data_IF_518963758850
#
_entry.id   IF_518963758850
#
_cell.length_a   1.000
_cell.length_b   1.000
_cell.length_c   1.000
_cell.angle_alpha   90.00
_cell.angle_beta   90.00
_cell.angle_gamma   90.00
#
_symmetry.space_group_name_H-M   'P 1'
#
loop_
_entity.id
_entity.type
_entity.pdbx_description
1 polymer ?
#
# COMPACT_ATOMS: atom_id res chain seq x y z
N UNK A 1 -26.92 -69.26 -38.14
CA UNK A 1 -25.92 -68.80 -36.58
C UNK A 1 -25.04 -67.59 -37.00
N UNK A 2 -23.66 -67.91 -37.77
CA UNK A 2 -22.69 -67.22 -37.96
C UNK A 2 -23.48 -65.78 -38.77
N UNK A 3 -24.51 -65.45 -39.49
CA UNK A 3 -24.81 -64.11 -39.62
C UNK A 3 -25.31 -63.21 -38.87
N UNK A 4 -25.64 -64.14 -37.89
CA UNK A 4 -26.65 -62.91 -36.99
C UNK A 4 -25.65 -62.37 -36.16
N UNK A 5 -24.84 -63.08 -35.15
CA UNK A 5 -23.65 -63.00 -34.31
C UNK A 5 -22.69 -61.57 -35.19
N UNK A 6 -22.80 -62.20 -36.51
CA UNK A 6 -21.76 -60.82 -37.13
C UNK A 6 -22.40 -59.36 -37.33
N UNK A 7 -23.73 -59.17 -37.01
CA UNK A 7 -24.73 -58.39 -37.39
C UNK A 7 -24.59 -57.23 -36.10
N UNK A 8 -24.78 -58.60 -35.09
CA UNK A 8 -24.53 -57.87 -33.51
C UNK A 8 -23.35 -57.03 -32.74
N UNK A 9 -22.16 -57.44 -33.56
CA UNK A 9 -21.02 -57.06 -33.07
C UNK A 9 -20.80 -56.08 -34.15
N UNK A 10 -21.26 -55.90 -35.20
CA UNK A 10 -21.46 -54.30 -36.13
C UNK A 10 -22.14 -53.31 -35.54
N UNK A 11 -23.44 -53.52 -34.43
CA UNK A 11 -23.85 -52.62 -34.09
C UNK A 11 -23.25 -52.60 -32.63
N UNK A 12 -22.66 -53.01 -31.98
CA UNK A 12 -21.56 -53.37 -30.83
C UNK A 12 -20.44 -52.19 -31.03
N UNK A 13 -20.02 -52.24 -32.20
CA UNK A 13 -18.90 -51.64 -32.37
C UNK A 13 -19.10 -50.26 -32.62
N UNK A 14 -20.30 -50.19 -33.43
CA UNK A 14 -20.99 -48.20 -33.66
C UNK A 14 -21.40 -47.79 -32.32
N UNK A 15 -21.86 -48.56 -31.53
CA UNK A 15 -22.36 -47.66 -30.17
C UNK A 15 -21.06 -47.39 -29.51
N UNK A 16 -20.03 -48.17 -29.26
CA UNK A 16 -18.44 -48.18 -28.52
C UNK A 16 -18.02 -47.04 -29.12
N UNK A 17 -18.11 -46.95 -30.76
CA UNK A 17 -17.35 -45.46 -31.20
C UNK A 17 -18.03 -44.49 -31.16
N UNK A 18 -19.66 -44.64 -30.61
CA UNK A 18 -20.00 -42.97 -30.77
C UNK A 18 -19.70 -43.35 -29.43
N UNK A 19 -19.84 -43.71 -27.95
CA UNK A 19 -19.69 -42.91 -26.98
C UNK A 19 -18.21 -42.89 -26.42
N UNK A 20 -17.11 -43.63 -27.54
CA UNK A 20 -15.78 -42.88 -27.02
C UNK A 20 -15.84 -41.70 -28.39
N UNK A 21 -15.98 -41.40 -29.15
CA UNK A 21 -16.67 -40.10 -29.48
C UNK A 21 -17.06 -39.15 -28.94
N UNK A 22 -17.66 -39.30 -28.05
CA UNK A 22 -18.63 -38.45 -27.22
C UNK A 22 -17.94 -38.06 -25.89
N UNK A 23 -17.17 -39.23 -25.51
CA UNK A 23 -16.74 -38.89 -24.36
C UNK A 23 -14.96 -38.16 -24.83
N UNK A 24 -14.37 -38.19 -26.17
CA UNK A 24 -13.02 -37.29 -26.46
C UNK A 24 -13.85 -35.81 -26.43
N UNK A 25 -14.90 -35.81 -27.29
CA UNK A 25 -15.26 -34.41 -27.54
C UNK A 25 -15.91 -33.52 -26.45
N UNK A 26 -16.51 -34.46 -25.09
CA UNK A 26 -16.68 -34.10 -24.00
C UNK A 26 -15.58 -33.37 -23.41
N UNK A 27 -14.40 -34.09 -23.27
CA UNK A 27 -12.88 -33.54 -22.48
C UNK A 27 -12.49 -32.76 -23.25
N UNK A 28 -12.81 -32.20 -24.75
CA UNK A 28 -12.27 -31.20 -25.49
C UNK A 28 -12.99 -30.49 -25.24
N UNK A 29 -14.05 -29.98 -25.00
CA UNK A 29 -14.95 -28.91 -24.57
C UNK A 29 -14.50 -28.27 -23.32
N UNK A 30 -14.89 -29.19 -22.22
CA UNK A 30 -13.90 -28.66 -21.02
C UNK A 30 -12.45 -28.26 -20.74
N UNK A 31 -11.75 -28.79 -21.23
CA UNK A 31 -10.11 -28.40 -21.66
C UNK A 31 -10.64 -27.14 -22.04
N UNK A 32 -11.25 -26.64 -23.32
CA UNK A 32 -11.43 -25.51 -23.95
C UNK A 32 -11.83 -24.59 -23.38
N UNK A 33 -13.02 -24.30 -22.31
CA UNK A 33 -13.81 -23.49 -21.88
C UNK A 33 -12.96 -23.33 -20.63
N UNK A 34 -11.98 -24.20 -19.73
CA UNK A 34 -10.99 -23.99 -18.64
C UNK A 34 -9.44 -23.27 -19.48
N UNK A 35 -9.21 -23.49 -20.88
CA UNK A 35 -8.53 -22.53 -21.57
C UNK A 35 -8.55 -21.46 -21.30
N UNK A 36 -9.96 -20.97 -22.09
CA UNK A 36 -10.50 -19.67 -21.98
C UNK A 36 -10.62 -18.91 -20.97
N UNK A 37 -10.93 -19.34 -19.69
CA UNK A 37 -10.86 -18.65 -18.39
C UNK A 37 -9.42 -18.35 -18.14
N UNK A 38 -8.57 -19.19 -18.13
CA UNK A 38 -7.27 -19.21 -17.96
C UNK A 38 -6.63 -17.67 -18.81
N UNK A 39 -6.95 -18.23 -19.98
CA UNK A 39 -6.38 -17.14 -21.21
C UNK A 39 -7.07 -15.62 -20.68
N UNK A 40 -8.41 -15.68 -20.08
CA UNK A 40 -9.29 -14.22 -19.63
C UNK A 40 -8.63 -14.20 -18.45
N UNK A 41 -7.76 -14.87 -17.69
CA UNK A 41 -7.62 -14.73 -16.53
C UNK A 41 -5.78 -13.78 -16.84
N UNK A 42 -5.60 -14.12 -17.61
CA UNK A 42 -3.97 -13.91 -17.87
C UNK A 42 -4.26 -12.66 -18.59
N UNK A 43 -4.90 -12.41 -19.48
CA UNK A 43 -5.21 -11.00 -20.40
C UNK A 43 -5.60 -9.83 -19.50
N UNK A 44 -6.23 -10.19 -18.43
CA UNK A 44 -6.26 -9.36 -17.39
C UNK A 44 -5.52 -8.84 -16.04
N UNK A 45 -4.05 -9.91 -16.18
CA UNK A 45 -2.51 -9.66 -15.43
C UNK A 45 -2.33 -8.05 -16.21
N UNK A 46 -2.70 -7.15 -16.47
CA UNK A 46 -1.79 -5.91 -16.40
C UNK A 46 -0.76 -5.80 -15.23
N UNK A 47 0.14 -5.24 -15.75
CA UNK A 47 1.32 -5.54 -14.95
C UNK A 47 1.79 -4.00 -14.99
N UNK A 48 1.28 -3.11 -13.91
CA UNK A 48 1.66 -2.03 -13.64
C UNK A 48 3.11 -2.17 -13.42
N UNK A 49 4.71 -1.03 -13.91
CA UNK A 49 5.64 -1.42 -13.55
C UNK A 49 5.94 -0.16 -12.22
N UNK A 50 7.17 -0.39 -10.72
CA UNK A 50 7.27 0.91 -10.36
C UNK A 50 8.38 0.92 -10.71
N UNK A 51 9.13 2.16 -10.88
CA UNK A 51 10.57 2.91 -11.39
C UNK A 51 10.66 3.69 -9.90
N UNK A 52 11.31 3.10 -9.34
CA UNK A 52 12.75 4.25 -8.06
C UNK A 52 13.02 5.47 -8.87
N UNK A 53 12.63 6.74 -8.38
CA UNK A 53 13.09 7.87 -8.93
C UNK A 53 13.90 8.55 -7.64
N UNK A 54 14.64 9.22 -8.09
CA UNK A 54 15.45 9.81 -6.76
C UNK A 54 15.87 11.76 -7.20
N UNK A 55 15.64 12.02 -6.21
CA UNK A 55 15.62 13.32 -6.01
C UNK A 55 17.03 14.00 -5.01
N UNK A 56 18.06 14.43 -5.81
CA UNK A 56 19.27 14.86 -4.39
C UNK A 56 19.37 16.50 -5.00
N UNK A 57 19.34 16.55 -3.32
CA UNK A 57 19.39 18.42 -3.42
C UNK A 57 21.04 18.51 -2.30
N UNK A 58 22.18 18.62 -3.02
CA UNK A 58 23.22 19.08 -1.95
C UNK A 58 23.93 20.32 -2.07
N UNK A 59 24.62 20.58 -1.02
CA UNK A 59 25.73 21.66 -1.41
C UNK A 59 27.11 21.25 -1.63
N UNK A 60 28.01 21.67 -2.53
CA UNK A 60 29.30 21.26 -2.47
C UNK A 60 29.56 21.79 -1.21
N UNK A 61 30.82 20.66 -0.73
CA UNK A 61 31.55 20.51 0.65
C UNK A 61 32.14 21.30 0.79
N UNK A 62 31.75 22.59 1.13
CA UNK A 62 32.58 23.40 2.04
C UNK A 62 32.77 23.06 3.14
N UNK A 63 33.61 23.58 4.20
CA UNK A 63 33.59 23.00 5.63
C UNK A 63 32.67 24.01 6.48
N UNK A 64 31.76 24.63 6.21
CA UNK A 64 30.69 25.28 7.14
C UNK A 64 29.69 25.01 7.91
N UNK A 65 28.45 24.32 6.60
CA UNK A 65 27.11 23.53 7.39
C UNK A 65 27.10 22.30 5.51
N UNK A 66 26.09 21.00 6.49
CA UNK A 66 26.19 20.13 5.63
C UNK A 66 24.51 20.42 5.38
N UNK A 67 23.93 20.47 3.64
CA UNK A 67 23.04 20.81 3.50
C UNK A 67 23.08 19.29 2.44
N UNK A 68 22.83 18.40 2.42
CA UNK A 68 22.12 17.14 1.52
C UNK A 68 21.07 16.50 2.00
N UNK A 69 19.83 16.15 1.21
CA UNK A 69 18.64 15.70 0.71
C UNK A 69 18.41 14.69 0.09
N UNK A 70 18.20 13.57 0.29
CA UNK A 70 18.09 12.67 -0.83
C UNK A 70 16.42 11.89 -0.52
N UNK A 71 15.61 11.74 -1.62
CA UNK A 71 14.65 11.56 -1.72
C UNK A 71 14.41 10.58 -2.58
N UNK A 72 14.18 9.53 -1.92
CA UNK A 72 13.79 8.42 -3.13
C UNK A 72 12.05 8.31 -3.37
N UNK A 73 11.60 8.27 -4.39
CA UNK A 73 10.45 8.03 -4.64
C UNK A 73 9.69 7.11 -5.78
N UNK A 74 8.59 6.37 -5.81
CA UNK A 74 8.01 5.58 -6.57
C UNK A 74 7.13 6.26 -7.94
N UNK A 75 7.18 6.27 -8.94
CA UNK A 75 6.66 6.65 -10.20
C UNK A 75 6.28 4.97 -10.85
N UNK A 76 5.16 5.04 -11.13
CA UNK A 76 4.01 4.07 -11.77
C UNK A 76 4.77 4.68 -13.57
N UNK A 77 4.89 3.49 -14.28
CA UNK A 77 5.43 3.41 -15.80
C UNK A 77 4.25 2.56 -16.47
N UNK A 78 4.22 3.13 -17.88
CA UNK A 78 3.17 2.76 -18.33
C UNK A 78 2.61 1.63 -18.54
N UNK A 79 1.65 1.32 -18.00
CA UNK A 79 1.50 -0.57 -18.69
C UNK A 79 0.62 -0.13 -20.05
N UNK A 80 0.88 -0.72 -21.03
CA UNK A 80 0.03 -1.38 -22.26
C UNK A 80 -1.38 -1.28 -21.95
N UNK A 81 -2.15 -0.79 -22.55
CA UNK A 81 -3.66 -0.63 -22.36
C UNK A 81 -4.39 -0.26 -21.25
N UNK A 82 -4.03 0.78 -20.23
CA UNK A 82 -4.49 1.54 -19.03
C UNK A 82 -4.96 2.58 -19.83
N UNK A 83 -6.04 3.00 -19.87
CA UNK A 83 -7.05 4.40 -19.57
C UNK A 83 -7.21 4.99 -18.49
N UNK A 84 -5.84 4.87 -18.16
CA UNK A 84 -5.44 5.79 -16.10
C UNK A 84 -4.64 7.16 -16.70
N UNK A 85 -5.15 8.14 -15.94
CA UNK A 85 -4.15 9.22 -16.12
C UNK A 85 -2.94 8.98 -14.93
N UNK A 86 -1.97 7.96 -15.58
CA UNK A 86 -0.69 8.25 -14.56
C UNK A 86 0.12 9.29 -14.20
N UNK A 87 -0.10 10.46 -15.18
CA UNK A 87 0.57 11.35 -14.84
C UNK A 87 0.03 12.17 -13.23
N UNK A 88 -1.41 12.16 -12.86
CA UNK A 88 -1.62 12.09 -11.80
C UNK A 88 -1.80 11.42 -10.63
N UNK A 89 -1.87 10.09 -10.80
CA UNK A 89 -0.94 9.18 -9.93
C UNK A 89 0.42 9.61 -9.19
N UNK A 90 1.18 9.65 -10.55
CA UNK A 90 2.89 9.95 -9.91
C UNK A 90 2.97 11.32 -9.22
N UNK A 91 1.47 12.05 -9.61
CA UNK A 91 2.01 13.67 -8.99
C UNK A 91 1.80 13.14 -7.75
N UNK A 92 0.51 12.86 -7.56
CA UNK A 92 0.39 12.33 -5.89
C UNK A 92 1.22 11.32 -5.14
N UNK A 93 1.69 10.24 -5.85
CA UNK A 93 3.11 10.06 -5.14
C UNK A 93 4.34 10.75 -4.82
N UNK A 94 4.68 12.10 -5.55
CA UNK A 94 5.72 12.61 -5.45
C UNK A 94 5.03 13.62 -4.67
N UNK A 95 3.88 14.48 -4.36
CA UNK A 95 3.27 15.18 -2.99
C UNK A 95 3.48 14.39 -1.83
N UNK A 96 3.02 12.90 -1.65
CA UNK A 96 3.10 11.78 -0.74
C UNK A 96 4.66 12.20 -0.31
N UNK A 97 6.16 12.00 -1.22
CA UNK A 97 7.15 11.77 -0.88
C UNK A 97 7.83 13.22 -0.27
N UNK A 98 7.54 14.29 -0.77
CA UNK A 98 7.88 15.68 -0.45
C UNK A 98 7.03 16.20 0.66
N UNK A 99 6.15 15.61 1.43
CA UNK A 99 5.66 16.03 2.26
C UNK A 99 6.11 16.53 3.42
N UNK A 100 7.00 16.37 3.57
CA UNK A 100 8.08 16.82 5.15
C UNK A 100 8.46 18.24 4.78
N UNK A 101 8.17 18.78 3.72
CA UNK A 101 8.46 19.89 3.48
C UNK A 101 7.35 20.91 3.04
N UNK A 102 6.53 20.64 1.74
CA UNK A 102 5.42 21.23 1.52
C UNK A 102 4.23 20.19 0.93
N UNK A 103 2.98 20.43 1.09
CA UNK A 103 1.99 19.70 0.60
C UNK A 103 1.70 19.53 -0.75
N UNK A 104 2.45 20.03 -1.58
CA UNK A 104 2.92 19.64 -2.89
C UNK A 104 4.84 19.59 -3.45
N UNK A 105 4.84 18.37 -4.69
CA UNK A 105 6.05 18.46 -5.06
C UNK A 105 6.65 19.70 -5.20
N UNK A 106 5.87 20.49 -5.86
CA UNK A 106 6.33 21.79 -6.90
C UNK A 106 6.91 23.06 -5.49
N UNK A 107 6.07 23.22 -4.65
CA UNK A 107 6.33 23.83 -3.27
C UNK A 107 7.50 23.56 -2.61
N UNK A 108 7.57 22.04 -2.56
CA UNK A 108 8.48 21.61 -1.94
C UNK A 108 9.72 21.97 -2.43
N UNK A 109 9.77 21.50 -3.77
CA UNK A 109 11.07 21.88 -4.50
C UNK A 109 11.19 23.09 -4.72
N UNK A 110 10.70 24.28 -4.20
CA UNK A 110 11.02 25.61 -4.52
C UNK A 110 11.28 26.19 -3.32
N UNK A 111 11.06 25.18 -2.46
CA UNK A 111 11.47 26.22 -0.98
C UNK A 111 12.45 24.97 -0.84
N UNK A 112 13.08 23.90 -0.68
CA UNK A 112 14.48 23.29 -1.09
C UNK A 112 15.59 24.18 -1.48
N UNK A 113 15.27 24.57 -3.27
CA UNK A 113 15.87 25.14 -4.01
C UNK A 113 16.17 27.11 -3.45
N UNK A 114 15.55 26.95 -2.60
CA UNK A 114 15.74 28.72 -1.77
C UNK A 114 16.77 27.87 -0.60
N UNK A 115 15.67 27.14 0.38
CA UNK A 115 16.96 27.18 1.17
C UNK A 115 18.42 26.44 1.13
N UNK A 116 18.77 25.97 0.03
CA UNK A 116 20.16 25.36 -0.19
C UNK A 116 20.77 26.46 -0.41
N UNK A 117 20.76 27.61 -1.04
CA UNK A 117 21.31 28.56 -1.16
C UNK A 117 21.74 29.64 0.33
N UNK A 118 21.31 29.35 1.14
CA UNK A 118 21.23 29.86 2.49
C UNK A 118 22.84 29.25 3.44
N UNK A 119 23.63 29.71 3.40
CA UNK A 119 24.34 28.99 4.12
C UNK A 119 24.85 28.80 5.65
N UNK A 120 23.67 29.42 6.16
CA UNK A 120 23.69 28.93 7.48
C UNK A 120 22.34 27.92 7.69
N UNK A 121 21.90 27.61 6.59
CA UNK A 121 20.80 26.07 6.72
C UNK A 121 21.36 24.60 6.66
N UNK A 122 21.01 24.17 7.40
CA UNK A 122 21.98 22.73 7.57
C UNK A 122 20.32 21.60 7.33
N UNK A 123 20.70 20.80 6.42
CA UNK A 123 19.54 19.63 5.83
C UNK A 123 20.83 17.90 6.10
N UNK A 124 19.83 17.46 6.64
CA UNK A 124 20.46 16.01 6.10
C UNK A 124 19.66 15.10 5.84
N UNK A 125 18.60 14.86 5.11
CA UNK A 125 17.44 13.94 5.12
C UNK A 125 17.37 12.88 3.79
N UNK A 126 17.06 12.09 4.88
CA UNK A 126 17.27 10.72 3.44
C UNK A 126 15.62 10.76 3.83
N UNK A 127 14.58 10.20 2.58
CA UNK A 127 13.84 10.23 2.12
C UNK A 127 13.53 8.68 1.63
N UNK A 128 13.08 7.65 2.05
CA UNK A 128 12.58 6.27 1.16
C UNK A 128 11.10 5.73 1.16
N UNK A 129 11.30 4.72 0.88
CA UNK A 129 9.71 3.82 0.94
C UNK A 129 9.93 2.80 0.73
N UNK A 130 8.76 2.15 1.23
CA UNK A 130 8.84 0.19 1.19
C UNK A 130 7.18 -0.18 0.43
N UNK A 131 7.26 -0.67 -0.52
CA UNK A 131 6.19 -0.75 -1.62
C UNK A 131 5.54 -1.98 -0.43
N UNK A 132 4.35 -1.59 -0.17
CA UNK A 132 2.95 -2.70 0.63
C UNK A 132 2.58 -3.55 -0.37
N UNK A 133 1.80 -2.62 -1.40
CA UNK A 133 0.85 -3.18 -2.28
C UNK A 133 0.87 -2.92 -3.31
N UNK A 134 1.14 -3.43 -4.65
CA UNK A 134 1.04 -3.20 -5.87
C UNK A 134 -0.52 -4.14 -6.43
N UNK A 135 -1.25 -3.74 -7.47
CA UNK A 135 -2.43 -3.94 -7.99
C UNK A 135 -2.86 -3.31 -9.33
N UNK A 136 -3.91 -3.66 -9.99
CA UNK A 136 -4.29 -2.63 -10.79
C UNK A 136 -5.49 -1.33 -10.42
N UNK A 137 -5.67 -1.81 -9.38
CA UNK A 137 -6.93 -0.82 -8.30
C UNK A 137 -5.89 0.46 -7.07
N UNK A 138 -4.73 -0.26 -6.54
CA UNK A 138 -4.46 0.68 -5.34
C UNK A 138 -2.52 0.28 -5.84
N UNK A 139 -2.03 1.28 -5.49
CA UNK A 139 -0.51 1.61 -5.35
C UNK A 139 -0.73 1.84 -3.41
N UNK A 140 -0.14 0.94 -2.02
CA UNK A 140 0.21 1.51 -1.30
C UNK A 140 1.70 1.37 -0.66
N UNK A 141 2.32 2.11 0.01
CA UNK A 141 3.36 2.46 0.37
C UNK A 141 3.54 2.91 2.00
N UNK A 142 4.85 2.73 2.31
CA UNK A 142 4.83 3.80 3.49
C UNK A 142 6.32 4.32 3.61
N UNK A 143 6.18 5.67 3.56
CA UNK A 143 7.72 6.51 3.64
C UNK A 143 8.21 6.33 4.62
N UNK A 144 9.68 6.34 4.89
CA UNK A 144 10.41 6.59 6.01
C UNK A 144 11.27 7.59 5.72
N UNK A 145 11.43 8.22 6.93
CA UNK A 145 12.35 9.90 6.97
C UNK A 145 13.67 9.61 7.95
N UNK A 146 14.36 9.62 7.96
CA UNK A 146 15.27 9.53 8.49
C UNK A 146 16.06 11.23 8.75
N UNK A 147 15.90 12.19 9.30
CA UNK A 147 16.39 13.40 8.92
C UNK A 147 17.32 13.82 10.17
N UNK A 148 18.25 14.79 9.54
CA UNK A 148 19.03 15.42 10.66
C UNK A 148 19.25 16.98 10.50
N UNK A 149 18.63 17.77 11.43
CA UNK A 149 18.44 19.32 11.33
C UNK A 149 19.33 20.19 12.60
N UNK A 150 20.27 19.62 12.66
CA UNK A 150 21.27 19.96 13.85
C UNK A 150 20.88 19.90 15.29
N UNK A 151 20.02 19.05 15.48
CA UNK A 151 19.62 18.71 16.81
C UNK A 151 19.59 17.13 16.57
N UNK A 152 18.85 16.40 17.73
CA UNK A 152 18.36 14.69 17.43
C UNK A 152 18.08 14.55 16.24
N UNK A 153 18.67 13.42 15.59
CA UNK A 153 18.17 12.89 14.42
C UNK A 153 16.64 12.66 14.87
N UNK A 154 16.02 12.41 14.00
CA UNK A 154 14.11 12.72 13.87
C UNK A 154 14.11 11.38 12.71
N UNK A 155 13.30 10.35 13.13
CA UNK A 155 12.71 9.21 12.72
C UNK A 155 11.13 9.07 12.47
N UNK A 156 10.51 9.41 11.03
CA UNK A 156 9.32 9.15 11.12
C UNK A 156 8.85 8.32 9.86
N UNK A 157 7.72 7.92 10.16
CA UNK A 157 7.52 6.81 9.00
C UNK A 157 5.68 7.49 8.95
N UNK A 158 4.99 7.24 7.38
CA UNK A 158 3.69 7.52 7.44
C UNK A 158 3.08 6.82 6.13
N UNK A 159 2.20 5.96 6.08
CA UNK A 159 1.75 5.82 5.13
C UNK A 159 0.91 6.67 3.64
N UNK A 160 0.65 5.89 2.55
CA UNK A 160 0.15 6.25 1.66
C UNK A 160 -0.75 5.09 1.06
N UNK A 161 -2.12 5.40 0.64
CA UNK A 161 -2.03 4.54 -0.66
C UNK A 161 -3.46 5.19 -1.55
N UNK A 162 -3.21 5.19 -2.47
CA UNK A 162 -3.54 5.71 -3.83
C UNK A 162 -4.43 4.75 -4.92
N UNK A 163 -5.75 4.83 -4.80
CA UNK A 163 -6.58 4.66 -6.01
C UNK A 163 -6.36 5.09 -7.55
N UNK A 164 -5.61 3.64 -7.80
CA UNK A 164 -4.87 4.56 -9.81
C UNK A 164 -5.70 4.67 -10.53
N UNK A 165 -7.21 4.19 -10.06
CA UNK A 165 -7.86 4.35 -11.62
C UNK A 165 -8.35 5.71 -11.38
N UNK A 166 -8.73 5.88 -10.08
CA UNK A 166 -9.18 7.63 -9.75
C UNK A 166 -8.24 8.70 -9.52
N UNK A 167 -7.30 8.22 -9.76
CA UNK A 167 -5.91 8.88 -9.15
C UNK A 167 -6.85 9.84 -8.20
N UNK A 168 -6.22 9.36 -6.66
CA UNK A 168 -6.93 10.09 -5.82
C UNK A 168 -6.55 9.06 -4.08
N UNK A 169 -5.93 10.02 -3.40
CA UNK A 169 -5.72 9.45 -2.15
C UNK A 169 -7.15 8.39 -1.62
N UNK A 170 -6.35 7.26 -1.05
CA UNK A 170 -7.60 7.08 -0.56
C UNK A 170 -7.29 6.97 1.41
N UNK A 171 -8.32 7.50 1.91
CA UNK A 171 -8.25 7.94 3.18
C UNK A 171 -8.87 6.38 3.71
N UNK A 172 -8.79 6.71 5.26
CA UNK A 172 -9.56 5.72 6.29
C UNK A 172 -10.92 5.43 6.37
N UNK A 173 -11.53 7.26 6.14
CA UNK A 173 -13.24 7.10 6.12
C UNK A 173 -13.63 6.50 4.64
N UNK A 174 -12.71 6.39 3.12
CA UNK A 174 -13.28 5.77 2.72
C UNK A 174 -13.14 4.58 2.23
N UNK A 175 -12.09 3.48 3.48
CA UNK A 175 -11.88 2.00 3.17
C UNK A 175 -12.89 1.15 4.74
N UNK A 176 -12.72 1.99 6.07
CA UNK A 176 -12.89 0.97 6.99
C UNK A 176 -13.93 1.78 7.89
N UNK A 177 -14.54 1.14 8.72
CA UNK A 177 -15.19 1.70 9.53
C UNK A 177 -15.14 1.71 10.83
N UNK A 178 -14.95 2.88 11.77
CA UNK A 178 -14.09 3.50 13.23
C UNK A 178 -14.55 2.38 14.20
N UNK A 179 -15.63 1.76 14.37
CA UNK A 179 -16.13 1.06 15.34
C UNK A 179 -15.00 -0.35 15.39
N UNK A 180 -15.29 -1.14 13.75
CA UNK A 180 -14.56 -2.45 13.89
C UNK A 180 -13.12 -1.77 14.03
N UNK A 181 -12.35 -0.65 13.63
CA UNK A 181 -10.97 -0.68 14.42
C UNK A 181 -11.06 -0.95 15.28
N UNK A 182 -11.71 0.05 16.27
CA UNK A 182 -11.69 0.07 17.67
C UNK A 182 -11.85 -1.23 18.43
N UNK A 183 -12.89 -1.93 17.71
CA UNK A 183 -13.16 -3.25 18.14
C UNK A 183 -11.77 -4.43 17.82
N UNK A 184 -10.93 -4.24 16.89
CA UNK A 184 -9.49 -4.49 16.62
C UNK A 184 -8.73 -4.37 17.63
N UNK A 185 -8.97 -3.21 17.87
CA UNK A 185 -7.96 -2.65 18.74
C UNK A 185 -8.23 -2.96 20.36
N UNK A 186 -9.19 -2.87 20.92
CA UNK A 186 -9.86 -3.70 22.23
C UNK A 186 -9.85 -4.50 22.07
N UNK A 187 -9.93 -5.32 21.21
CA UNK A 187 -9.36 -7.32 21.42
C UNK A 187 -7.73 -7.59 21.44
N UNK A 188 -6.92 -6.37 21.16
CA UNK A 188 -5.50 -6.53 21.26
C UNK A 188 -5.43 -7.52 19.85
N UNK A 189 -6.11 -7.35 18.91
CA UNK A 189 -6.19 -8.12 17.58
C UNK A 189 -5.60 -7.20 16.44
N UNK A 190 -3.85 -6.70 17.02
CA UNK A 190 -3.68 -5.80 15.64
C UNK A 190 -1.97 -5.91 15.97
N UNK A 191 -1.20 -5.88 15.22
CA UNK A 191 0.39 -5.65 15.29
C UNK A 191 1.00 -4.11 15.08
N UNK A 192 2.05 -4.31 15.72
CA UNK A 192 3.06 -3.32 15.60
C UNK A 192 3.83 -3.34 14.59
N UNK A 193 3.55 -2.62 13.46
CA UNK A 193 4.06 -1.79 12.28
C UNK A 193 5.27 -1.00 12.79
N UNK A 194 5.13 -0.13 13.24
CA UNK A 194 5.63 1.22 13.82
C UNK A 194 5.97 1.70 14.66
N UNK A 195 6.62 2.10 15.53
CA UNK A 195 6.39 3.46 17.23
C UNK A 195 6.80 2.62 18.22
N UNK A 196 7.52 1.41 18.31
CA UNK A 196 8.15 1.10 19.23
C UNK A 196 10.07 1.27 18.88
N UNK A 197 10.56 0.99 20.38
CA UNK A 197 12.12 1.38 20.46
C UNK A 197 12.53 0.04 21.43
N UNK A 198 13.69 0.25 21.42
CA UNK A 198 14.40 -1.09 21.72
C UNK A 198 13.99 -1.42 23.47
N UNK A 199 13.62 -0.52 24.49
CA UNK A 199 13.02 -0.84 25.57
C UNK A 199 11.63 -1.22 25.81
N UNK A 200 10.79 -1.48 24.64
CA UNK A 200 9.36 -1.34 24.28
C UNK A 200 8.98 -2.85 23.32
N UNK A 201 8.97 -4.02 23.82
CA UNK A 201 8.54 -5.12 23.01
C UNK A 201 7.23 -4.91 22.47
N UNK A 202 6.79 -4.99 21.14
CA UNK A 202 5.39 -5.05 20.84
C UNK A 202 4.40 -6.00 21.44
N UNK A 203 4.98 -6.91 22.55
CA UNK A 203 4.10 -7.41 23.57
C UNK A 203 3.72 -6.14 24.92
N UNK A 204 3.93 -5.02 24.89
CA UNK A 204 4.07 -4.47 25.64
C UNK A 204 2.90 -3.55 25.31
N UNK A 205 2.51 -3.52 23.73
CA UNK A 205 1.93 -2.26 22.77
C UNK A 205 -0.10 -3.50 23.22
N UNK A 206 0.14 -4.64 23.50
CA UNK A 206 -0.86 -5.23 23.70
C UNK A 206 -1.05 -5.23 25.56
N UNK A 207 -0.59 -4.22 26.12
CA UNK A 207 -1.34 -4.17 27.60
C UNK A 207 -2.49 -3.53 27.97
N UNK A 208 -3.33 -4.16 28.70
CA UNK A 208 -4.84 -3.64 28.74
C UNK A 208 -4.69 -2.12 28.81
N UNK A 209 -4.09 -1.21 29.55
CA UNK A 209 -4.13 0.43 29.38
C UNK A 209 -3.40 0.92 28.32
N UNK A 210 -2.32 0.30 27.20
CA UNK A 210 -1.63 0.54 26.29
C UNK A 210 -2.93 0.59 24.82
N UNK A 211 -3.83 -1.05 24.88
CA UNK A 211 -5.02 -0.71 24.56
C UNK A 211 -5.97 0.49 24.77
N UNK A 212 -6.24 0.90 25.70
CA UNK A 212 -7.39 1.81 25.97
C UNK A 212 -6.86 3.01 25.60
N UNK A 213 -5.22 3.25 25.92
CA UNK A 213 -5.24 4.72 25.03
C UNK A 213 -4.61 4.78 23.70
N UNK A 214 -4.94 3.37 23.09
CA UNK A 214 -4.79 3.54 21.39
C UNK A 214 -5.94 3.73 20.88
N UNK A 215 -7.36 2.71 21.29
CA UNK A 215 -8.68 2.84 21.23
C UNK A 215 -9.13 4.53 20.98
N UNK A 216 -8.60 5.39 22.33
CA UNK A 216 -9.13 6.64 22.81
C UNK A 216 -8.36 7.74 21.87
N UNK A 217 -6.95 7.21 21.19
CA UNK A 217 -6.55 8.39 20.73
C UNK A 217 -6.58 7.94 19.38
N UNK A 218 -6.73 6.97 18.49
CA UNK A 218 -7.33 6.53 17.59
C UNK A 218 -8.73 7.30 17.07
N UNK A 219 -9.55 7.10 18.10
CA UNK A 219 -10.82 7.43 17.55
C UNK A 219 -11.06 9.34 17.54
N UNK A 220 -10.24 9.79 18.80
CA UNK A 220 -10.10 11.24 18.75
C UNK A 220 -9.35 11.56 17.09
N UNK A 221 -8.31 11.11 17.02
CA UNK A 221 -7.53 11.62 16.08
C UNK A 221 -8.18 11.33 14.65
N UNK A 222 -8.48 10.11 14.21
CA UNK A 222 -9.18 10.30 12.89
C UNK A 222 -11.03 10.86 13.21
N UNK A 223 -11.23 11.08 13.71
CA UNK A 223 -12.43 12.16 13.76
C UNK A 223 -12.41 13.28 13.06
N UNK A 224 -11.15 14.09 14.26
CA UNK A 224 -10.55 15.46 13.58
C UNK A 224 -9.76 15.57 12.99
N UNK A 225 -9.15 14.65 11.63
CA UNK A 225 -8.54 14.26 10.53
C UNK A 225 -9.59 15.22 9.61
N UNK A 226 -9.06 15.78 8.65
CA UNK A 226 -9.55 16.15 7.44
C UNK A 226 -8.59 15.83 6.51
N UNK A 227 -9.67 15.66 5.11
CA UNK A 227 -9.78 15.15 3.64
C UNK A 227 -9.82 16.26 2.78
N UNK A 228 -8.91 15.95 1.57
CA UNK A 228 -8.85 16.89 0.30
C UNK A 228 -8.15 18.05 0.18
N UNK A 229 -7.32 18.08 1.61
CA UNK A 229 -6.46 19.74 1.48
C UNK A 229 -5.04 19.37 0.87
N UNK A 230 -4.95 18.02 -0.26
CA UNK A 230 -3.47 17.46 -0.58
C UNK A 230 -3.08 16.89 0.69
N UNK A 231 -1.51 16.15 0.19
CA UNK A 231 -1.42 15.15 1.17
C UNK A 231 -0.67 15.74 2.64
N UNK A 232 -1.63 14.81 4.11
CA UNK A 232 -0.70 15.65 5.29
C UNK A 232 -0.17 14.31 6.18
N UNK A 233 1.05 14.14 5.94
CA UNK A 233 1.90 13.21 6.54
C UNK A 233 1.43 12.88 8.22
N UNK A 234 0.55 13.82 8.85
CA UNK A 234 0.52 13.78 10.03
C UNK A 234 -0.90 13.04 10.51
N UNK A 235 -1.79 13.09 9.19
CA UNK A 235 -3.10 12.80 9.02
C UNK A 235 -3.58 11.19 9.79
N UNK A 236 -4.35 11.08 10.54
CA UNK A 236 -5.11 9.24 10.68
C UNK A 236 -5.98 8.77 9.76
N UNK A 237 -6.01 9.93 9.19
CA UNK A 237 -6.83 9.77 7.75
C UNK A 237 -6.18 8.83 6.67
N UNK A 238 -4.56 8.48 6.39
CA UNK A 238 -3.65 8.03 5.77
C UNK A 238 -3.56 6.78 6.08
N UNK A 239 -3.96 5.71 5.58
CA UNK A 239 -3.67 4.13 5.30
C UNK A 239 -3.05 3.68 4.62
N UNK A 240 -2.41 2.50 4.92
CA UNK A 240 -1.37 1.21 4.01
C UNK A 240 -2.34 0.07 3.64
N UNK A 241 -1.80 -0.57 2.96
CA UNK A 241 -3.12 -1.63 2.34
C UNK A 241 -1.34 -3.03 2.11
N UNK A 242 -1.58 -4.25 2.97
CA UNK A 242 -1.08 -5.45 1.53
C UNK A 242 -2.27 -6.03 2.01
N UNK A 243 -1.79 -7.71 1.33
CA UNK A 243 -2.47 -8.57 1.73
C UNK A 243 -3.50 -8.80 2.97
N UNK A 244 -2.82 -8.59 3.52
CA UNK A 244 -3.44 -9.35 5.21
C UNK A 244 -4.40 -7.81 6.21
N UNK A 245 -2.98 -6.92 5.96
CA UNK A 245 -3.61 -5.80 7.30
C UNK A 245 -4.15 -4.54 6.44
N UNK A 246 -4.89 -3.65 7.09
CA UNK A 246 -5.06 -2.53 6.77
C UNK A 246 -3.91 -1.74 7.69
N UNK A 247 -3.10 -0.93 7.29
CA UNK A 247 -1.72 -0.17 8.28
C UNK A 247 -2.68 1.43 8.58
N UNK A 248 -2.77 1.31 9.89
CA UNK A 248 -3.49 3.19 10.58
C UNK A 248 -2.58 3.68 10.92
N UNK A 249 -2.14 4.77 10.70
CA UNK A 249 -1.22 5.87 11.53
C UNK A 249 -2.16 6.71 12.59
N UNK A 250 -1.68 7.04 13.86
CA UNK A 250 -1.84 8.36 14.53
C UNK A 250 -0.75 8.70 15.47
N UNK A 251 -1.00 9.72 15.42
CA UNK A 251 -0.48 11.01 16.68
C UNK A 251 -0.61 10.01 18.27
N UNK A 252 0.60 9.65 18.81
CA UNK A 252 0.62 9.03 19.98
C UNK A 252 1.75 9.87 20.84
N UNK A 253 1.67 10.56 21.73
CA UNK A 253 2.64 11.35 22.40
C UNK A 253 2.47 10.93 23.78
N UNK A 254 1.83 9.76 24.00
CA UNK A 254 1.75 8.77 25.33
C UNK A 254 2.80 8.30 25.45
N UNK A 255 3.49 7.85 27.12
CA UNK A 255 5.00 7.54 26.93
C UNK A 255 5.85 6.55 26.72
N UNK A 256 5.20 5.82 25.80
CA UNK A 256 5.60 4.19 25.08
C UNK A 256 6.26 4.50 23.55
N UNK A 257 5.73 5.53 23.36
CA UNK A 257 5.98 5.98 22.01
C UNK A 257 7.27 6.64 21.75
N UNK A 258 8.40 6.04 20.68
CA UNK A 258 10.19 6.98 21.00
C UNK A 258 9.80 8.36 20.44
N UNK A 259 8.67 7.90 18.89
CA UNK A 259 8.74 9.17 18.11
C UNK A 259 7.45 9.64 18.05
N UNK A 260 6.43 9.69 19.19
CA UNK A 260 5.19 10.60 19.44
C UNK A 260 4.09 9.73 17.88
N UNK A 261 4.40 8.89 17.71
CA UNK A 261 3.64 8.13 16.57
C UNK A 261 3.32 6.20 16.60
N UNK A 262 2.63 6.40 16.24
CA UNK A 262 2.56 4.64 16.16
C UNK A 262 1.76 4.39 14.54
N UNK A 263 2.24 3.08 14.35
CA UNK A 263 1.40 2.09 13.11
C UNK A 263 1.07 1.00 13.15
N UNK A 264 -0.19 1.05 13.25
CA UNK A 264 -0.59 -0.29 13.46
C UNK A 264 -1.37 -1.20 12.29
N UNK A 265 -0.96 -2.46 12.22
CA UNK A 265 -1.78 -3.54 11.34
C UNK A 265 -2.85 -4.26 11.69
N UNK A 266 -4.02 -4.01 11.03
CA UNK A 266 -5.33 -4.60 11.21
C UNK A 266 -5.30 -5.71 10.52
N UNK A 267 -5.88 -6.54 11.00
CA UNK A 267 -6.09 -7.65 10.20
C UNK A 267 -7.60 -7.30 9.07
N UNK A 268 -7.93 -7.51 7.62
CA UNK A 268 -8.48 -7.35 7.08
C UNK A 268 -9.44 -8.16 6.90
N UNK A 269 -9.45 -9.54 7.20
CA UNK A 269 -10.50 -10.64 6.92
C UNK A 269 -11.15 -10.11 8.01
N UNK A 270 -10.97 -9.27 9.28
CA UNK A 270 -11.86 -8.65 9.97
C UNK A 270 -13.04 -7.32 9.72
N UNK A 271 -12.56 -6.54 8.92
CA UNK A 271 -12.92 -5.43 8.47
C UNK A 271 -14.10 -6.09 7.16
N UNK A 272 -13.96 -7.33 6.34
CA UNK A 272 -14.99 -7.72 5.21
C UNK A 272 -16.39 -8.63 6.12
N UNK A 273 -16.31 -8.30 7.13
CA UNK A 273 -17.64 -9.02 8.04
C UNK A 273 -19.00 -7.77 8.26
N UNK A 274 -18.90 -7.51 6.85
CA UNK A 274 -20.88 -6.69 6.59
C UNK A 274 -20.89 -6.63 5.48
N UNK A 275 -21.02 -7.30 4.23
CA UNK A 275 -21.77 -6.62 3.18
C UNK A 275 -22.23 -8.27 2.51
#
# INVERSE_FOLDING_TARGET
MKLRQNREIKKSIKIYRKEVFCGIVGILLISLIVFYTVLNSMENKRTLQVKNDVYSLGRERNETNIYNITINYPQLEDGIGLNIDINKVNSLLKDAAFSVYAKTYVKAVAQLEEEVQDAHAYAGDVIDYDLLWLDNDYISLVFSIDSCVGGPSYMHQYPVTIDIEKGQYIYFSDFADINEVLQALQTGNFEVYAGTYSEFSSEDAHAPDVIKQFSETFQEQVSASTTGEGFDRFSSQNIGLDQQYLYIYFPFEKGISFQGYYILGIPKNKLENEN
#
